data_IF_246537079925
#
_entry.id   IF_246537079925
#
_cell.length_a   1.000
_cell.length_b   1.000
_cell.length_c   1.000
_cell.angle_alpha   90.00
_cell.angle_beta   90.00
_cell.angle_gamma   90.00
#
_symmetry.space_group_name_H-M   'P 1'
#
loop_
_entity.id
_entity.type
_entity.pdbx_description
1 polymer ?
#
# COMPACT_ATOMS: atom_id res chain seq x y z
N UNK A 1 -13.60 -5.00 12.85
CA UNK A 1 -12.88 -4.13 12.88
C UNK A 1 -13.34 -3.14 14.01
N UNK A 2 -14.61 -2.91 14.19
CA UNK A 2 -14.84 -1.81 15.67
C UNK A 2 -14.32 -2.74 16.64
N UNK A 3 -14.38 -3.92 17.05
CA UNK A 3 -13.54 -4.61 18.31
C UNK A 3 -11.97 -4.66 18.37
N UNK A 4 -11.42 -4.21 17.47
CA UNK A 4 -9.99 -4.76 17.64
C UNK A 4 -9.83 -6.02 17.72
N UNK A 5 -10.17 -7.01 17.66
CA UNK A 5 -9.99 -7.83 18.12
C UNK A 5 -10.06 -9.25 16.54
N UNK A 6 -9.76 -10.31 16.55
CA UNK A 6 -9.80 -11.24 15.70
C UNK A 6 -11.23 -11.94 15.85
N UNK A 7 -12.07 -12.07 14.66
CA UNK A 7 -13.03 -13.10 14.31
C UNK A 7 -13.15 -14.14 14.81
N UNK A 8 -13.28 -14.50 15.70
CA UNK A 8 -13.93 -16.31 15.90
C UNK A 8 -14.63 -17.01 15.01
N UNK A 9 -15.82 -16.01 14.68
CA UNK A 9 -16.64 -16.90 13.54
C UNK A 9 -16.04 -16.91 12.39
N UNK A 10 -15.01 -16.25 11.85
CA UNK A 10 -14.67 -16.02 10.38
C UNK A 10 -13.37 -17.55 10.78
N UNK A 11 -12.98 -17.55 11.71
CA UNK A 11 -11.54 -18.12 11.96
C UNK A 11 -12.17 -19.79 11.98
N UNK A 12 -13.66 -19.87 12.48
CA UNK A 12 -14.06 -20.88 13.07
C UNK A 12 -14.11 -21.87 11.62
N UNK A 13 -15.27 -20.60 10.74
CA UNK A 13 -15.78 -21.12 9.21
C UNK A 13 -14.56 -21.40 8.40
N UNK A 14 -13.50 -20.96 8.32
CA UNK A 14 -12.31 -21.39 7.59
C UNK A 14 -11.60 -22.36 8.03
N UNK A 15 -11.23 -23.18 9.35
CA UNK A 15 -10.93 -24.20 10.04
C UNK A 15 -9.59 -23.50 10.29
N UNK A 16 -9.31 -22.28 10.69
CA UNK A 16 -8.12 -21.25 10.97
C UNK A 16 -7.88 -21.34 12.58
N UNK A 17 -6.79 -22.30 13.40
CA UNK A 17 -6.77 -22.49 14.49
C UNK A 17 -6.62 -21.08 15.36
N UNK A 18 -7.22 -20.78 16.69
CA UNK A 18 -7.63 -19.59 16.82
C UNK A 18 -6.22 -18.73 17.52
N UNK A 19 -5.65 -19.97 18.18
CA UNK A 19 -4.23 -20.07 19.36
C UNK A 19 -3.17 -19.82 18.80
N UNK A 20 -3.17 -19.85 17.56
CA UNK A 20 -1.69 -19.20 16.45
C UNK A 20 -1.72 -17.69 16.81
N UNK A 21 -2.88 -16.97 16.69
CA UNK A 21 -3.16 -15.49 17.02
C UNK A 21 -2.66 -14.82 18.50
N UNK A 22 -1.80 -14.11 18.19
CA UNK A 22 -1.55 -12.79 19.60
C UNK A 22 -2.78 -11.83 19.75
N UNK A 23 -2.98 -11.71 20.41
CA UNK A 23 -4.19 -10.52 21.03
C UNK A 23 -3.50 -9.18 19.48
N UNK A 24 -4.13 -8.26 19.11
CA UNK A 24 -4.27 -7.48 18.42
C UNK A 24 -3.40 -6.06 19.79
N UNK A 25 -2.23 -5.66 19.57
CA UNK A 25 -2.09 -4.24 20.14
C UNK A 25 -1.84 -2.89 19.05
N UNK A 26 -2.52 -2.29 19.51
CA UNK A 26 -3.11 -0.96 19.19
C UNK A 26 -1.60 0.15 19.03
N UNK A 27 -1.56 0.61 17.95
CA UNK A 27 -0.25 1.71 17.42
C UNK A 27 -0.20 2.60 18.79
N UNK A 28 1.19 2.92 18.71
CA UNK A 28 1.62 4.26 19.97
C UNK A 28 1.59 3.58 21.32
N UNK A 29 1.15 2.54 21.60
CA UNK A 29 1.82 1.53 22.46
C UNK A 29 3.51 1.40 22.80
N UNK A 30 3.96 1.51 23.94
CA UNK A 30 4.94 1.24 24.17
C UNK A 30 5.44 0.00 24.45
N UNK A 31 6.13 -0.46 23.64
CA UNK A 31 6.53 -1.71 24.05
C UNK A 31 7.74 -2.18 25.08
N UNK A 32 8.48 -1.47 25.90
CA UNK A 32 9.44 -1.39 26.55
C UNK A 32 10.89 -0.24 26.11
N UNK A 33 12.01 -0.90 26.37
CA UNK A 33 13.43 -0.70 26.00
C UNK A 33 13.72 -1.64 25.07
N UNK A 34 15.32 -0.96 24.42
CA UNK A 34 15.63 -2.01 23.10
C UNK A 34 16.18 -2.56 24.36
N UNK A 35 16.27 -4.50 23.81
CA UNK A 35 16.43 -5.47 24.56
C UNK A 35 17.91 -5.17 24.80
N UNK A 36 19.27 -5.62 26.07
CA UNK A 36 20.28 -5.01 26.04
C UNK A 36 21.45 -5.75 25.13
N UNK A 37 21.30 -7.33 24.45
CA UNK A 37 21.82 -7.24 23.82
C UNK A 37 22.03 -6.18 22.35
N UNK A 38 21.07 -6.04 21.92
CA UNK A 38 20.78 -4.22 20.96
C UNK A 38 21.65 -3.54 20.90
N UNK A 39 21.21 -3.11 22.62
CA UNK A 39 21.59 -1.53 22.90
C UNK A 39 22.73 -1.46 23.57
N UNK A 40 23.86 -3.00 23.54
CA UNK A 40 24.98 -3.04 24.00
C UNK A 40 26.04 -2.94 22.29
N UNK A 41 25.20 -3.57 21.20
CA UNK A 41 25.21 -3.56 19.99
C UNK A 41 25.73 -2.04 19.33
N UNK A 42 24.76 -1.26 19.55
CA UNK A 42 24.42 0.31 18.49
C UNK A 42 25.12 1.18 19.78
N UNK A 43 25.52 1.08 21.17
CA UNK A 43 25.92 2.15 21.89
C UNK A 43 24.64 2.66 22.81
N UNK A 44 23.78 2.58 22.75
CA UNK A 44 22.52 3.43 23.74
C UNK A 44 21.16 2.54 23.59
N UNK A 45 20.17 2.66 24.28
CA UNK A 45 19.14 2.19 24.09
C UNK A 45 18.34 3.16 24.15
N UNK A 46 16.74 3.16 23.45
CA UNK A 46 15.50 3.74 23.20
C UNK A 46 14.38 2.57 23.41
N UNK A 47 13.58 3.52 23.94
CA UNK A 47 11.66 3.38 23.56
C UNK A 47 11.33 2.62 22.48
N UNK A 48 10.98 1.81 22.41
CA UNK A 48 10.40 0.80 21.45
C UNK A 48 8.54 1.14 21.57
N UNK A 49 8.27 2.14 20.19
CA UNK A 49 7.11 2.12 20.58
C UNK A 49 6.14 1.52 19.14
N UNK A 50 5.01 1.02 18.98
CA UNK A 50 4.63 0.26 17.84
C UNK A 50 4.11 1.37 17.35
N UNK A 51 4.24 1.35 15.63
CA UNK A 51 4.36 2.68 14.58
C UNK A 51 2.98 1.72 14.59
N UNK A 52 2.22 2.73 13.20
CA UNK A 52 0.46 2.32 12.67
C UNK A 52 0.70 1.25 11.85
N UNK A 53 2.04 0.22 11.86
CA UNK A 53 2.71 -0.91 11.51
C UNK A 53 2.19 -1.03 9.72
N UNK A 54 1.39 -0.84 8.92
CA UNK A 54 1.25 -0.85 7.48
C UNK A 54 2.47 0.68 7.37
N UNK A 55 3.43 0.57 6.14
CA UNK A 55 3.84 1.48 5.48
C UNK A 55 2.67 2.79 5.22
N UNK A 56 1.49 2.77 4.79
CA UNK A 56 0.52 3.62 4.02
C UNK A 56 -0.26 4.38 5.76
N UNK A 57 -0.48 3.18 6.42
CA UNK A 57 -1.09 3.65 7.60
C UNK A 57 0.12 5.17 8.37
N UNK A 58 1.34 4.26 8.55
CA UNK A 58 2.29 5.46 8.57
C UNK A 58 2.19 6.63 8.10
N UNK A 59 2.52 6.58 6.62
CA UNK A 59 1.93 7.67 5.67
C UNK A 59 1.21 8.49 6.00
N UNK A 60 -0.30 8.14 6.47
CA UNK A 60 -1.52 8.78 6.48
C UNK A 60 -1.40 9.67 7.54
N UNK A 61 -0.67 8.69 8.57
CA UNK A 61 -0.43 9.34 10.13
C UNK A 61 0.35 11.08 9.82
N UNK A 62 1.33 10.49 8.81
CA UNK A 62 2.71 11.96 8.84
C UNK A 62 2.16 13.22 8.11
N UNK A 63 0.88 13.07 7.46
CA UNK A 63 0.49 13.69 6.93
C UNK A 63 0.36 15.03 7.43
N UNK A 64 0.92 16.54 7.17
CA UNK A 64 -0.11 17.41 8.52
C UNK A 64 -1.51 17.69 7.53
N UNK A 65 -2.45 17.17 7.83
CA UNK A 65 -3.83 17.39 7.20
C UNK A 65 -4.57 18.35 7.94
N UNK A 66 -4.89 19.60 7.72
CA UNK A 66 -5.72 20.88 7.80
C UNK A 66 -7.12 20.32 8.80
N UNK A 67 -7.55 19.06 8.75
CA UNK A 67 -8.95 18.93 9.24
C UNK A 67 -8.83 17.55 8.43
N UNK A 68 -10.03 17.14 9.16
CA UNK A 68 -10.48 15.22 8.88
C UNK A 68 -11.33 15.57 7.86
N UNK A 69 -11.50 16.18 6.84
CA UNK A 69 -11.91 15.81 5.34
C UNK A 69 -10.91 15.66 4.14
N UNK A 70 -9.47 16.00 4.60
CA UNK A 70 -8.29 14.90 4.17
C UNK A 70 -8.55 13.91 2.54
N UNK A 71 -8.02 14.17 1.87
CA UNK A 71 -8.30 12.91 1.08
C UNK A 71 -7.10 12.64 0.92
N UNK A 72 -6.39 10.97 0.82
CA UNK A 72 -5.19 10.58 0.76
C UNK A 72 -4.68 9.90 -0.67
N UNK A 73 -3.27 9.87 -0.88
CA UNK A 73 -3.14 9.23 -2.10
C UNK A 73 -1.65 8.70 -1.47
N UNK A 74 -1.20 7.54 -1.43
CA UNK A 74 -0.13 6.85 -1.04
C UNK A 74 -0.13 5.79 -2.48
N UNK A 75 0.89 6.43 -2.69
CA UNK A 75 0.88 6.50 -4.05
C UNK A 75 2.70 5.85 -4.76
N UNK A 76 2.48 4.56 -4.52
CA UNK A 76 3.61 3.40 -5.09
C UNK A 76 3.33 2.22 -6.48
N UNK A 77 3.77 1.11 -6.06
CA UNK A 77 3.34 -0.04 -7.11
C UNK A 77 1.79 0.18 -6.91
N UNK A 78 1.21 0.18 -5.96
CA UNK A 78 -0.24 0.40 -5.87
C UNK A 78 -0.42 1.97 -5.57
N UNK A 79 -1.45 2.57 -6.18
CA UNK A 79 -1.68 3.27 -5.12
C UNK A 79 -3.23 3.37 -4.16
N UNK A 80 -3.12 3.44 -3.55
CA UNK A 80 -4.02 3.80 -1.88
C UNK A 80 -4.78 5.50 -2.23
N UNK A 81 -5.83 5.17 -2.46
CA UNK A 81 -6.89 6.27 -2.36
C UNK A 81 -7.82 5.93 -1.03
N UNK A 82 -7.65 6.70 -0.39
CA UNK A 82 -8.49 7.10 1.08
C UNK A 82 -8.79 8.49 1.98
N UNK A 83 -9.65 8.06 2.83
CA UNK A 83 -9.52 9.09 4.01
C UNK A 83 -9.48 8.34 5.32
N UNK A 84 -9.17 9.31 6.46
CA UNK A 84 -9.40 8.72 7.31
C UNK A 84 -10.94 9.21 8.23
N UNK A 85 -11.76 8.32 9.12
CA UNK A 85 -12.83 8.11 9.21
C UNK A 85 -12.42 7.79 11.19
N UNK A 86 -14.01 8.09 11.91
CA UNK A 86 -13.57 7.63 13.08
C UNK A 86 -14.57 6.54 12.95
N UNK A 87 -15.28 5.89 12.24
CA UNK A 87 -15.85 4.92 12.13
C UNK A 87 -15.80 4.11 10.98
N UNK A 88 -15.84 3.02 10.75
CA UNK A 88 -15.55 1.91 9.78
C UNK A 88 -16.75 2.05 9.06
N UNK A 89 -16.73 2.40 7.82
CA UNK A 89 -17.73 2.33 6.49
C UNK A 89 -18.01 1.00 6.00
N UNK A 90 -18.97 0.24 6.60
CA UNK A 90 -19.41 -1.30 5.95
C UNK A 90 -20.38 -1.60 5.11
N UNK A 91 -20.66 -0.66 4.77
CA UNK A 91 -22.26 -0.76 3.49
C UNK A 91 -21.85 -1.21 2.15
N UNK A 92 -23.29 -1.45 1.61
CA UNK A 92 -23.17 -2.59 0.04
C UNK A 92 -22.54 -1.72 -0.79
N UNK A 93 -22.11 -0.40 -0.80
CA UNK A 93 -22.05 0.85 -1.58
C UNK A 93 -20.68 0.38 -1.51
N UNK A 94 -19.61 0.32 -0.75
CA UNK A 94 -18.04 0.14 -0.04
C UNK A 94 -17.80 -0.99 -0.55
N UNK A 95 -18.52 -1.76 -0.25
CA UNK A 95 -18.66 -3.80 -0.94
C UNK A 95 -18.20 -3.54 -2.58
N UNK A 96 -18.88 -2.79 -2.62
CA UNK A 96 -19.43 -3.04 -4.47
C UNK A 96 -18.06 -2.16 -5.42
N UNK A 97 -17.93 -1.17 -3.99
CA UNK A 97 -16.39 -0.08 -5.40
C UNK A 97 -15.45 -0.50 -4.47
N UNK A 98 -15.29 -2.04 -3.89
CA UNK A 98 -14.16 -2.47 -3.61
C UNK A 98 -13.40 -1.56 -2.74
N UNK A 99 -13.92 -0.89 -1.68
CA UNK A 99 -13.32 0.03 -0.95
C UNK A 99 -13.38 -0.92 1.00
N UNK A 100 -12.15 -0.48 1.50
CA UNK A 100 -11.58 -1.40 2.50
C UNK A 100 -11.40 -0.38 3.55
N UNK A 101 -11.56 -0.68 5.17
CA UNK A 101 -11.54 -0.48 6.19
C UNK A 101 -9.74 -0.74 7.10
N UNK A 102 -9.02 -0.09 7.22
CA UNK A 102 -8.01 -0.81 7.77
C UNK A 102 -7.69 0.45 9.12
N UNK A 103 -7.65 -0.17 10.73
CA UNK A 103 -7.74 0.30 11.39
C UNK A 103 -5.90 0.95 11.63
N UNK A 104 -5.96 1.97 12.47
CA UNK A 104 -4.44 3.06 12.51
C UNK A 104 -5.06 3.55 13.96
N UNK A 105 -4.10 4.74 14.08
CA UNK A 105 -3.45 5.00 15.23
C UNK A 105 -4.86 5.52 15.98
N UNK A 106 -5.15 5.98 17.60
CA UNK A 106 -6.26 6.10 17.88
C UNK A 106 -7.75 5.83 17.54
N UNK A 107 -7.59 4.46 17.07
CA UNK A 107 -9.12 3.74 16.94
C UNK A 107 -9.49 4.57 15.44
N UNK A 108 -8.86 5.60 14.92
CA UNK A 108 -9.19 5.77 13.82
C UNK A 108 -9.46 4.30 12.56
N UNK A 109 -10.22 4.46 11.45
CA UNK A 109 -9.65 4.04 9.98
C UNK A 109 -9.85 4.54 9.04
N UNK A 110 -8.70 4.10 8.13
CA UNK A 110 -8.19 4.63 6.85
C UNK A 110 -9.38 3.66 6.03
N UNK A 111 -10.32 4.38 5.63
CA UNK A 111 -11.08 4.00 4.67
C UNK A 111 -10.48 4.21 3.33
N UNK A 112 -10.34 3.34 2.50
CA UNK A 112 -9.69 3.22 1.06
C UNK A 112 -9.92 2.31 -0.48
N UNK A 113 -9.37 2.47 -1.17
CA UNK A 113 -9.37 1.56 -2.26
C UNK A 113 -7.68 1.60 -2.65
N UNK A 114 -7.48 0.16 -3.10
CA UNK A 114 -6.38 0.24 -3.90
C UNK A 114 -6.65 0.30 -5.64
N UNK A 115 -5.86 0.92 -5.93
CA UNK A 115 -5.66 1.50 -7.54
C UNK A 115 -4.51 1.06 -7.79
N UNK A 116 -4.33 0.92 -9.20
CA UNK A 116 -3.19 0.25 -10.08
C UNK A 116 -2.69 1.77 -10.31
N UNK A 117 -1.35 1.52 -9.70
CA UNK A 117 -0.70 2.58 -9.31
C UNK A 117 0.82 2.43 -10.60
N UNK A 118 1.88 3.02 -10.09
CA UNK A 118 3.49 2.95 -10.80
C UNK A 118 3.54 1.38 -11.39
N UNK A 119 2.91 0.43 -10.52
CA UNK A 119 2.92 -1.35 -11.53
C UNK A 119 2.62 -0.84 -13.50
N UNK A 120 1.16 -0.18 -13.76
CA UNK A 120 1.49 -0.06 -15.00
C UNK A 120 2.67 0.55 -15.70
N UNK A 121 3.31 1.93 -15.02
CA UNK A 121 4.63 2.31 -15.76
C UNK A 121 5.82 1.41 -15.98
N UNK A 122 5.82 0.62 -14.58
CA UNK A 122 7.12 -0.38 -14.51
C UNK A 122 6.75 -1.25 -15.26
N UNK A 123 5.28 -1.73 -15.96
CA UNK A 123 5.53 -2.85 -16.71
C UNK A 123 5.42 -2.53 -18.44
N UNK A 124 5.38 -1.22 -18.60
CA UNK A 124 5.23 -0.59 -20.03
C UNK A 124 6.90 -0.15 -20.20
N UNK A 125 7.51 0.40 -19.12
CA UNK A 125 9.27 0.44 -19.03
C UNK A 125 9.62 -0.56 -19.29
N UNK A 126 10.04 -1.94 -18.73
CA UNK A 126 10.05 -3.33 -19.04
C UNK A 126 9.64 -3.84 -20.39
N UNK A 127 8.59 -3.58 -21.02
CA UNK A 127 8.64 -4.08 -22.25
C UNK A 127 9.53 -3.26 -23.37
N UNK A 128 9.30 -2.17 -22.95
CA UNK A 128 9.74 -1.24 -23.99
C UNK A 128 11.49 -1.79 -24.41
N UNK A 129 12.25 -2.02 -22.88
CA UNK A 129 13.15 -2.48 -22.58
C UNK A 129 13.68 -3.69 -23.10
N UNK A 130 12.47 -4.59 -23.42
CA UNK A 130 12.73 -6.23 -23.85
C UNK A 130 13.21 -7.04 -22.55
N UNK A 131 12.34 -6.74 -21.39
CA UNK A 131 13.01 -7.36 -19.56
C UNK A 131 11.90 -8.19 -19.84
N UNK A 132 11.90 -9.05 -20.45
CA UNK A 132 10.94 -10.50 -19.58
C UNK A 132 10.71 -10.31 -17.97
N UNK A 133 9.59 -10.70 -16.86
CA UNK A 133 9.61 -10.80 -15.74
C UNK A 133 10.13 -12.65 -15.51
N UNK A 134 11.14 -11.77 -14.69
CA UNK A 134 11.70 -13.46 -14.12
C UNK A 134 11.15 -13.27 -12.47
N UNK A 135 10.71 -14.04 -12.06
CA UNK A 135 9.78 -14.72 -10.66
C UNK A 135 11.45 -14.50 -9.96
N UNK A 136 11.53 -13.56 -8.75
CA UNK A 136 12.58 -13.25 -7.76
C UNK A 136 14.13 -13.16 -7.97
N UNK A 137 14.03 -12.16 -9.46
CA UNK A 137 15.21 -11.80 -10.30
C UNK A 137 15.36 -10.51 -10.71
N UNK A 138 14.51 -9.83 -10.69
CA UNK A 138 14.26 -8.36 -10.70
C UNK A 138 14.52 -7.18 -9.92
N UNK A 139 16.02 -7.37 -9.07
CA UNK A 139 16.31 -6.43 -8.41
C UNK A 139 16.18 -5.10 -9.36
N UNK A 140 16.30 -3.44 -8.83
CA UNK A 140 16.28 -2.29 -9.36
C UNK A 140 17.66 -2.34 -10.03
N UNK A 141 18.50 -2.88 -10.02
CA UNK A 141 19.98 -2.81 -10.06
C UNK A 141 20.09 -3.57 -11.88
N UNK A 142 19.52 -4.30 -11.56
CA UNK A 142 19.19 -5.12 -12.80
C UNK A 142 18.52 -4.35 -14.67
N UNK A 143 17.64 -3.04 -13.67
CA UNK A 143 17.52 -2.53 -14.78
C UNK A 143 18.39 -0.66 -15.29
N UNK A 144 19.53 -1.08 -15.08
CA UNK A 144 20.52 0.63 -14.63
C UNK A 144 21.03 0.26 -16.48
N UNK A 145 21.17 -0.79 -17.33
CA UNK A 145 21.52 -0.42 -18.76
C UNK A 145 20.65 -0.24 -19.98
N UNK A 146 19.14 0.25 -19.20
CA UNK A 146 18.24 0.52 -20.34
C UNK A 146 18.21 1.58 -20.89
N UNK A 147 17.52 1.84 -21.96
CA UNK A 147 17.55 2.21 -23.04
C UNK A 147 16.07 3.64 -22.51
N UNK A 148 15.09 2.86 -21.56
CA UNK A 148 14.37 3.91 -21.46
C UNK A 148 14.32 3.94 -19.90
N UNK A 149 14.61 5.22 -19.02
CA UNK A 149 14.76 5.24 -17.69
C UNK A 149 13.16 6.14 -17.57
N UNK A 150 13.73 6.03 -16.00
CA UNK A 150 12.39 6.82 -15.18
C UNK A 150 12.22 8.51 -15.85
N UNK A 151 13.71 9.00 -16.12
CA UNK A 151 13.39 10.29 -16.64
C UNK A 151 13.23 10.63 -18.06
N UNK A 152 13.28 9.45 -18.76
CA UNK A 152 12.60 9.51 -20.49
C UNK A 152 11.40 9.27 -20.12
N UNK A 153 10.89 8.59 -19.29
CA UNK A 153 9.26 8.33 -19.05
C UNK A 153 8.34 10.15 -18.27
N UNK A 154 9.51 10.54 -17.57
CA UNK A 154 8.81 11.71 -17.06
C UNK A 154 9.25 12.94 -18.10
N UNK A 155 10.02 12.62 -18.98
CA UNK A 155 9.84 13.77 -20.07
C UNK A 155 9.08 13.86 -21.19
N UNK A 156 8.83 12.32 -21.58
CA UNK A 156 7.58 11.82 -22.28
C UNK A 156 6.12 12.19 -21.90
N UNK A 157 6.08 12.51 -20.77
CA UNK A 157 4.72 12.78 -19.72
C UNK A 157 4.23 13.90 -20.13
N UNK A 158 5.73 14.41 -19.77
CA UNK A 158 5.62 16.38 -19.98
C UNK A 158 5.19 16.80 -21.10
N UNK A 159 5.76 15.93 -22.44
CA UNK A 159 5.71 16.51 -23.85
C UNK A 159 3.99 16.00 -24.35
N UNK A 160 3.51 15.04 -23.69
CA UNK A 160 2.25 14.59 -23.80
C UNK A 160 1.00 15.64 -23.38
N UNK A 161 -0.06 15.68 -24.24
CA UNK A 161 -1.15 16.41 -23.64
C UNK A 161 -1.93 15.81 -22.79
N UNK A 162 -2.50 16.65 -21.81
CA UNK A 162 -2.71 16.30 -20.68
C UNK A 162 -4.67 15.84 -21.27
N UNK A 163 -4.42 14.77 -20.21
CA UNK A 163 -6.10 14.28 -20.33
C UNK A 163 -6.42 14.14 -21.85
N UNK A 164 -5.83 13.76 -22.72
CA UNK A 164 -5.99 13.11 -24.18
C UNK A 164 -6.59 12.01 -24.34
N UNK A 165 -5.93 10.98 -23.61
CA UNK A 165 -6.85 9.82 -22.82
C UNK A 165 -6.41 9.55 -21.61
N UNK A 166 -7.50 8.09 -21.12
CA UNK A 166 -7.02 7.42 -19.97
C UNK A 166 -7.57 6.51 -19.56
N UNK A 167 -7.41 5.66 -18.61
CA UNK A 167 -7.66 4.12 -18.53
C UNK A 167 -8.20 4.21 -17.50
N UNK A 168 -9.44 3.13 -17.76
CA UNK A 168 -9.93 3.25 -16.55
C UNK A 168 -8.91 1.57 -15.48
N UNK A 169 -8.27 2.39 -14.45
CA UNK A 169 -7.31 1.87 -13.75
C UNK A 169 -7.87 0.55 -12.42
N UNK A 170 -8.89 0.49 -12.59
CA UNK A 170 -9.87 -0.48 -12.19
C UNK A 170 -9.88 -1.62 -12.69
N UNK A 171 -10.13 -2.06 -13.84
CA UNK A 171 -9.84 -3.09 -15.07
C UNK A 171 -9.21 -4.61 -14.52
N UNK A 172 -9.31 -5.20 -14.81
CA UNK A 172 -8.70 -6.25 -14.64
C UNK A 172 -8.17 -6.75 -15.33
N UNK A 173 -8.13 -6.87 -16.30
CA UNK A 173 -6.93 -6.32 -18.00
C UNK A 173 -5.83 -6.01 -17.25
N UNK A 174 -5.75 -4.95 -16.12
CA UNK A 174 -4.87 -4.01 -15.94
C UNK A 174 -4.00 -5.29 -14.50
N UNK A 175 -3.93 -6.21 -14.20
CA UNK A 175 -3.27 -7.07 -12.77
C UNK A 175 -2.48 -7.75 -13.40
N UNK A 176 -2.29 -8.44 -14.23
CA UNK A 176 -1.20 -8.95 -14.59
C UNK A 176 -1.34 -9.59 -15.97
N UNK A 177 -0.95 -8.93 -17.51
CA UNK A 177 -1.05 -8.75 -18.44
C UNK A 177 -0.04 -9.47 -19.29
N UNK A 178 -0.25 -10.18 -20.37
CA UNK A 178 1.15 -10.63 -21.11
C UNK A 178 1.88 -9.24 -21.83
N UNK A 179 0.63 -8.56 -22.22
CA UNK A 179 1.50 -7.00 -22.43
C UNK A 179 0.72 -5.86 -21.96
N UNK A 180 1.39 -5.27 -20.65
CA UNK A 180 0.63 -3.77 -20.59
C UNK A 180 0.46 -3.31 -21.72
N UNK A 181 0.98 -2.70 -22.80
CA UNK A 181 1.16 -2.02 -24.02
C UNK A 181 0.10 -2.26 -24.81
N UNK A 182 -0.27 -3.52 -24.94
CA UNK A 182 -1.40 -3.78 -25.51
C UNK A 182 -2.79 -3.59 -25.13
N UNK A 183 -2.56 -3.97 -23.75
CA UNK A 183 -3.94 -3.45 -23.26
C UNK A 183 -3.91 -2.15 -22.74
N UNK A 184 -3.19 -1.01 -22.73
CA UNK A 184 -3.61 0.50 -22.64
C UNK A 184 -4.23 0.83 -23.78
N UNK A 185 -3.46 0.35 -25.21
CA UNK A 185 -4.67 0.92 -26.80
C UNK A 185 -5.73 0.60 -26.75
#
# INVERSE_FOLDING_TARGET
AEKCTWDNEILSRFGIPQDIFLEPTMPGTVLGELTADISEKIGYSATVVLPATHDTGSAFLAVPAKDDNAVYISSGTWSLLGVENQHAITNELARKQNFTNEGGYLKRYRFLKNIMGLWMNQSVRREVNGVDYVEGKTSHKALMDHKVGFDELRTLCREAEPFEAYVDVDDDRFLAPDSMIQEIK
#
